data_IF_185137221703
#
_entry.id   IF_185137221703
#
_cell.length_a   1.000
_cell.length_b   1.000
_cell.length_c   1.000
_cell.angle_alpha   90.00
_cell.angle_beta   90.00
_cell.angle_gamma   90.00
#
_symmetry.space_group_name_H-M   'P 1'
#
loop_
_entity.id
_entity.type
_entity.pdbx_description
1 polymer ?
#
# COMPACT_ATOMS: atom_id res chain seq x y z
N UNK A 1 19.22 66.87 29.10
CA UNK A 1 18.27 67.55 28.23
C UNK A 1 18.83 68.53 26.98
N UNK A 2 18.54 68.87 25.87
CA UNK A 2 17.29 68.29 25.14
C UNK A 2 17.89 67.71 23.50
N UNK A 3 17.22 67.17 23.24
CA UNK A 3 16.72 67.06 21.32
C UNK A 3 17.33 65.57 20.62
N UNK A 4 16.78 65.36 19.63
CA UNK A 4 16.80 63.80 19.76
C UNK A 4 16.58 63.40 17.68
N UNK A 5 16.87 62.10 18.22
CA UNK A 5 16.05 61.42 16.81
C UNK A 5 16.67 61.33 15.14
N UNK A 6 17.38 60.41 15.19
CA UNK A 6 17.43 60.14 13.43
C UNK A 6 16.66 59.17 12.96
N UNK A 7 15.86 59.48 11.89
CA UNK A 7 15.33 59.03 10.65
C UNK A 7 16.10 58.10 9.73
N UNK A 8 16.34 56.73 9.74
CA UNK A 8 16.22 56.26 8.97
C UNK A 8 15.70 56.24 7.65
N UNK A 9 16.51 56.59 6.38
CA UNK A 9 16.04 56.30 5.02
C UNK A 9 16.73 55.83 4.04
N UNK A 10 16.76 54.54 3.94
CA UNK A 10 17.01 53.28 2.98
C UNK A 10 16.94 53.15 1.45
N UNK A 11 17.84 53.75 0.83
CA UNK A 11 17.59 53.63 -0.54
C UNK A 11 17.32 52.21 -1.42
N UNK A 12 16.42 51.74 -2.29
CA UNK A 12 16.78 50.99 -3.19
C UNK A 12 18.15 50.94 -3.97
N UNK A 13 18.38 49.54 -4.26
CA UNK A 13 19.28 49.10 -5.14
C UNK A 13 18.91 47.60 -6.04
N UNK A 14 18.43 47.90 -6.95
CA UNK A 14 18.05 46.69 -7.80
C UNK A 14 19.25 46.64 -8.68
N UNK A 15 19.62 44.89 -8.74
CA UNK A 15 20.41 44.50 -9.55
C UNK A 15 20.03 43.69 -10.14
N UNK A 16 19.27 43.31 -11.53
CA UNK A 16 18.72 41.69 -12.15
C UNK A 16 19.93 41.19 -12.08
N UNK A 17 19.85 39.36 -12.08
CA UNK A 17 20.12 38.49 -12.61
C UNK A 17 19.50 36.98 -12.18
N UNK A 18 18.58 37.24 -12.90
CA UNK A 18 17.87 35.76 -13.25
C UNK A 18 18.45 34.30 -13.59
N UNK A 19 17.92 33.09 -12.29
CA UNK A 19 17.92 32.06 -12.55
C UNK A 19 17.00 32.02 -11.53
N UNK A 20 15.65 31.96 -11.78
CA UNK A 20 14.58 31.19 -11.29
C UNK A 20 14.54 29.73 -10.83
N UNK A 21 15.30 28.92 -9.98
CA UNK A 21 15.38 27.77 -9.92
C UNK A 21 13.67 27.74 -8.68
N UNK A 22 12.89 26.98 -9.74
CA UNK A 22 11.46 26.69 -9.00
C UNK A 22 11.65 25.60 -8.11
N UNK A 23 12.12 25.78 -6.72
CA UNK A 23 11.76 25.51 -5.30
C UNK A 23 10.74 24.77 -5.56
N UNK A 24 10.20 23.64 -5.92
CA UNK A 24 8.95 22.97 -5.29
C UNK A 24 9.33 22.98 -4.24
N UNK A 25 9.32 24.06 -3.11
CA UNK A 25 9.09 23.70 -1.95
C UNK A 25 8.32 23.02 -1.16
N UNK A 26 8.32 21.17 -1.06
CA UNK A 26 7.53 20.65 -0.58
C UNK A 26 6.69 21.21 0.85
N UNK A 27 5.83 21.42 0.93
CA UNK A 27 5.33 22.26 2.62
C UNK A 27 4.89 20.56 3.15
N UNK A 28 6.25 20.54 4.25
CA UNK A 28 6.27 19.58 4.85
C UNK A 28 4.77 19.71 6.06
N UNK A 29 4.22 20.83 5.80
CA UNK A 29 2.73 20.94 6.56
C UNK A 29 1.73 20.01 5.75
N UNK A 30 1.40 18.93 6.57
CA UNK A 30 0.15 18.04 6.35
C UNK A 30 -0.98 18.59 5.64
N UNK A 31 -0.96 19.36 4.56
CA UNK A 31 -2.29 19.78 3.85
C UNK A 31 -3.77 19.25 5.04
N UNK A 32 -4.39 19.78 5.53
CA UNK A 32 -5.15 19.20 6.41
C UNK A 32 -6.27 19.05 5.37
N UNK A 33 -6.29 19.43 4.61
CA UNK A 33 -7.64 18.78 3.77
C UNK A 33 -7.53 19.33 2.21
N UNK A 34 -7.23 17.70 1.70
CA UNK A 34 -7.00 17.75 -0.24
C UNK A 34 -8.53 17.56 -0.51
N UNK A 35 -9.16 18.76 -1.18
CA UNK A 35 -10.41 18.23 -1.89
C UNK A 35 -10.19 17.35 -3.01
N UNK A 36 -11.09 16.72 -3.04
CA UNK A 36 -11.05 15.74 -3.91
C UNK A 36 -11.83 15.88 -5.33
N UNK A 37 -12.06 15.08 -6.82
CA UNK A 37 -13.05 15.39 -7.51
C UNK A 37 -14.30 15.18 -7.22
N UNK A 38 -15.40 16.65 -7.86
CA UNK A 38 -16.44 16.56 -7.44
C UNK A 38 -17.66 15.50 -8.06
N UNK A 39 -18.36 14.66 -7.95
CA UNK A 39 -19.26 13.38 -8.56
C UNK A 39 -20.19 13.60 -8.38
N UNK A 40 -20.72 12.39 -8.59
CA UNK A 40 -22.50 11.89 -7.76
C UNK A 40 -22.15 11.57 -6.72
N UNK A 41 -21.08 11.16 -5.71
CA UNK A 41 -20.77 11.06 -4.81
C UNK A 41 -20.91 12.49 -4.07
N UNK A 42 -21.02 13.45 -4.26
CA UNK A 42 -20.84 14.89 -3.95
C UNK A 42 -19.10 15.56 -3.87
N UNK A 43 -18.90 16.50 -2.71
CA UNK A 43 -18.12 17.02 -2.47
C UNK A 43 -16.75 16.48 -1.32
N UNK A 44 -16.16 15.44 -1.69
CA UNK A 44 -14.80 15.18 -0.60
C UNK A 44 -13.60 15.75 -0.30
N UNK A 45 -13.49 15.74 0.51
CA UNK A 45 -12.00 16.24 1.19
C UNK A 45 -11.23 14.72 2.21
N UNK A 46 -10.03 15.02 1.87
CA UNK A 46 -9.15 13.78 2.47
C UNK A 46 -7.56 14.15 3.23
N UNK A 47 -7.95 13.81 4.66
CA UNK A 47 -6.87 13.64 5.45
C UNK A 47 -6.11 12.47 5.17
N UNK A 48 -4.64 12.76 4.62
CA UNK A 48 -3.62 11.02 4.78
C UNK A 48 -3.64 11.07 6.19
N UNK A 49 -3.48 10.01 6.70
CA UNK A 49 -2.88 9.69 8.00
C UNK A 49 -1.94 8.39 7.84
N UNK A 50 -1.54 7.70 8.51
CA UNK A 50 -0.50 6.65 8.60
C UNK A 50 -0.91 5.71 9.69
N UNK A 51 -1.24 4.51 9.87
CA UNK A 51 -2.00 3.01 10.46
C UNK A 51 -0.55 2.35 10.39
N UNK A 52 -0.06 1.87 11.39
CA UNK A 52 -0.05 0.24 11.90
C UNK A 52 -0.45 -0.32 13.28
N UNK A 53 0.13 -1.55 13.44
CA UNK A 53 -0.63 -2.34 13.95
C UNK A 53 -0.04 -2.29 15.45
N UNK A 54 -0.85 -2.14 16.66
CA UNK A 54 -0.19 -2.01 17.72
C UNK A 54 0.99 -2.72 18.37
N UNK A 55 1.77 -1.96 18.81
CA UNK A 55 3.36 -2.32 19.17
C UNK A 55 3.39 -3.89 19.73
N UNK A 56 1.93 -4.64 20.41
CA UNK A 56 1.71 -5.80 20.82
C UNK A 56 1.23 -7.04 20.16
N UNK A 57 1.26 -6.43 18.64
CA UNK A 57 0.45 -7.50 17.87
C UNK A 57 1.47 -7.49 16.64
N UNK A 58 2.74 -6.88 16.99
CA UNK A 58 3.89 -7.41 15.91
C UNK A 58 4.10 -8.43 16.26
N UNK A 59 3.95 -9.19 15.55
CA UNK A 59 5.00 -11.16 15.89
C UNK A 59 5.69 -11.08 16.39
N UNK A 60 6.43 -12.36 17.44
CA UNK A 60 7.72 -12.11 17.66
C UNK A 60 8.17 -12.56 16.16
N UNK A 61 10.04 -11.80 15.82
CA UNK A 61 10.68 -11.96 14.60
C UNK A 61 11.06 -13.62 14.51
N UNK A 62 10.47 -14.62 16.06
CA UNK A 62 10.82 -15.66 14.98
C UNK A 62 10.07 -16.42 14.39
N UNK A 63 9.90 -15.77 13.38
CA UNK A 63 8.89 -16.47 12.01
C UNK A 63 9.69 -16.03 10.48
N UNK A 64 10.80 -15.35 10.80
CA UNK A 64 11.87 -14.55 9.50
C UNK A 64 12.39 -16.31 9.52
N UNK A 65 12.97 -16.53 8.16
CA UNK A 65 13.27 -17.36 7.71
C UNK A 65 15.18 -16.89 7.96
N UNK A 66 15.45 -18.21 8.31
CA UNK A 66 17.56 -17.99 8.51
C UNK A 66 18.15 -18.46 7.04
N UNK A 67 18.69 -17.64 7.09
CA UNK A 67 19.60 -17.56 5.76
C UNK A 67 19.22 -16.97 4.53
N UNK A 68 20.13 -16.08 3.56
CA UNK A 68 19.81 -16.14 2.53
C UNK A 68 19.92 -17.29 1.22
N UNK A 69 18.41 -17.16 0.83
CA UNK A 69 18.29 -17.90 0.00
C UNK A 69 17.53 -17.43 -1.36
N UNK A 70 18.16 -17.14 -2.76
CA UNK A 70 17.44 -17.00 -3.85
C UNK A 70 17.33 -18.13 -4.86
N UNK A 71 16.27 -18.55 -4.87
CA UNK A 71 15.56 -19.56 -5.29
C UNK A 71 14.72 -19.19 -6.76
N UNK A 72 15.68 -20.32 -8.09
CA UNK A 72 14.62 -19.61 -8.98
C UNK A 72 14.38 -21.00 -9.91
N UNK A 73 12.69 -21.07 -9.30
CA UNK A 73 12.09 -22.02 -10.16
C UNK A 73 12.25 -22.76 -11.74
N UNK A 74 12.56 -23.70 -12.44
CA UNK A 74 12.56 -24.06 -13.74
C UNK A 74 13.50 -23.10 -14.46
N UNK A 75 15.04 -22.65 -13.83
CA UNK A 75 15.91 -22.08 -14.37
C UNK A 75 16.81 -23.34 -14.81
N UNK A 76 17.82 -22.89 -15.81
CA UNK A 76 19.22 -23.67 -16.55
C UNK A 76 20.21 -22.59 -16.07
N UNK A 77 21.31 -23.37 -15.99
CA UNK A 77 22.73 -22.43 -16.18
C UNK A 77 22.76 -21.46 -16.83
N UNK A 78 22.25 -21.60 -18.02
CA UNK A 78 22.40 -20.37 -19.43
C UNK A 78 21.75 -19.46 -19.27
N UNK A 79 20.43 -19.11 -18.91
CA UNK A 79 19.61 -18.22 -18.24
C UNK A 79 20.15 -17.47 -17.22
N UNK A 80 20.31 -18.30 -16.19
CA UNK A 80 20.84 -17.61 -15.05
C UNK A 80 22.21 -17.17 -15.05
N UNK A 81 22.82 -17.49 -16.59
CA UNK A 81 24.89 -16.75 -16.42
C UNK A 81 23.78 -15.50 -17.44
N UNK A 82 22.79 -15.92 -18.56
CA UNK A 82 22.79 -14.68 -19.15
C UNK A 82 21.69 -13.38 -17.81
N UNK A 83 21.17 -13.40 -17.25
CA UNK A 83 20.67 -12.83 -15.84
C UNK A 83 21.86 -12.14 -15.25
N UNK A 84 22.45 -12.48 -14.78
CA UNK A 84 23.81 -12.15 -13.84
C UNK A 84 25.07 -11.24 -15.10
N UNK A 85 25.17 -12.01 -16.15
CA UNK A 85 25.49 -11.03 -16.97
C UNK A 85 25.11 -9.67 -17.32
N UNK A 86 23.46 -9.81 -17.51
CA UNK A 86 22.77 -8.27 -17.89
C UNK A 86 22.49 -7.65 -16.55
N UNK A 87 23.09 -8.19 -15.36
CA UNK A 87 22.78 -6.99 -14.42
C UNK A 87 23.52 -6.03 -14.05
N UNK A 88 23.26 -5.23 -13.56
CA UNK A 88 23.76 -4.02 -12.97
C UNK A 88 25.32 -4.43 -11.56
N UNK A 89 25.47 -5.27 -11.39
CA UNK A 89 26.56 -5.82 -10.71
C UNK A 89 27.94 -5.57 -10.92
N UNK A 90 28.80 -5.11 -10.46
CA UNK A 90 30.35 -5.33 -10.48
C UNK A 90 31.15 -6.50 -11.06
N UNK A 91 31.80 -6.42 -11.78
CA UNK A 91 32.43 -8.05 -12.23
C UNK A 91 32.77 -9.09 -11.45
N UNK A 92 33.46 -8.51 -10.46
CA UNK A 92 33.84 -9.68 -9.34
C UNK A 92 32.86 -9.94 -8.37
N UNK A 93 31.56 -9.24 -8.46
CA UNK A 93 30.39 -9.84 -7.93
C UNK A 93 29.55 -10.69 -8.69
N UNK A 94 29.25 -10.55 -9.78
CA UNK A 94 29.22 -11.23 -10.81
C UNK A 94 29.24 -12.63 -11.01
N UNK A 95 31.25 -12.86 -10.98
CA UNK A 95 31.43 -13.82 -11.03
C UNK A 95 31.58 -15.04 -9.49
N UNK A 96 31.42 -14.55 -8.45
CA UNK A 96 31.05 -14.89 -7.01
C UNK A 96 30.16 -15.30 -7.12
N UNK A 97 28.61 -14.83 -7.15
CA UNK A 97 27.66 -15.34 -7.84
C UNK A 97 27.23 -16.36 -8.79
N UNK A 98 27.95 -16.53 -9.75
CA UNK A 98 27.76 -17.32 -10.87
C UNK A 98 28.70 -18.87 -9.87
N UNK A 99 29.80 -18.40 -9.42
CA UNK A 99 30.37 -19.57 -8.76
C UNK A 99 29.85 -20.03 -7.74
N UNK A 100 28.76 -18.90 -7.08
CA UNK A 100 27.69 -19.83 -6.17
C UNK A 100 26.35 -20.47 -6.47
N UNK A 101 25.63 -20.62 -7.44
CA UNK A 101 24.57 -20.70 -8.03
C UNK A 101 24.96 -22.63 -8.23
N UNK A 102 23.82 -23.23 -7.82
CA UNK A 102 23.70 -24.46 -7.75
C UNK A 102 22.32 -24.88 -8.09
N UNK A 103 22.37 -26.27 -8.23
CA UNK A 103 20.89 -27.22 -8.71
C UNK A 103 20.06 -27.08 -7.59
N UNK A 104 18.76 -26.84 -6.91
CA UNK A 104 17.78 -26.86 -5.91
C UNK A 104 16.79 -27.95 -6.59
N UNK A 105 16.75 -29.31 -6.55
CA UNK A 105 16.42 -30.12 -6.53
C UNK A 105 14.48 -30.12 -6.38
N UNK A 106 14.50 -29.18 -4.94
CA UNK A 106 12.90 -29.21 -4.80
C UNK A 106 12.02 -28.63 -5.61
N UNK A 107 12.84 -27.35 -6.34
CA UNK A 107 12.14 -26.26 -7.43
C UNK A 107 12.36 -26.52 -8.65
N UNK A 108 13.16 -27.78 -8.91
CA UNK A 108 13.78 -28.15 -10.54
C UNK A 108 14.21 -26.66 -11.19
N UNK A 109 15.05 -26.25 -10.27
CA UNK A 109 15.99 -24.99 -11.13
C UNK A 109 17.07 -24.73 -10.17
N UNK A 110 17.62 -23.75 -9.68
CA UNK A 110 18.63 -22.96 -9.00
C UNK A 110 18.41 -22.41 -8.35
N UNK A 111 19.29 -22.61 -7.60
CA UNK A 111 19.94 -21.89 -5.35
C UNK A 111 21.05 -20.51 -6.14
N UNK A 112 20.97 -19.66 -5.16
CA UNK A 112 22.25 -18.84 -4.92
C UNK A 112 22.10 -18.68 -3.73
N UNK A 113 23.25 -18.54 -2.71
CA UNK A 113 22.86 -18.99 -1.51
C UNK A 113 24.08 -17.64 -1.56
N UNK A 114 24.16 -16.16 -1.31
CA UNK A 114 25.20 -15.42 -1.20
C UNK A 114 25.24 -15.28 0.47
N UNK A 115 27.01 -14.59 0.74
CA UNK A 115 27.00 -14.50 2.28
C UNK A 115 25.98 -12.85 2.39
N UNK A 116 25.56 -12.51 3.48
CA UNK A 116 25.93 -11.67 4.13
C UNK A 116 26.12 -9.98 3.78
N UNK A 117 27.27 -10.02 3.91
CA UNK A 117 28.38 -8.72 2.93
C UNK A 117 27.98 -8.94 1.91
N UNK A 118 28.07 -9.58 0.74
CA UNK A 118 27.51 -9.31 -0.70
C UNK A 118 26.26 -8.75 -0.69
N UNK A 119 25.02 -9.44 0.31
CA UNK A 119 23.97 -8.63 0.45
C UNK A 119 23.91 -7.31 0.76
N UNK A 120 25.01 -6.84 1.30
CA UNK A 120 24.78 -5.16 2.69
C UNK A 120 25.67 -4.62 1.32
N UNK A 121 26.57 -5.08 0.01
CA UNK A 121 27.35 -4.67 -0.61
C UNK A 121 26.37 -4.22 -2.00
N UNK A 122 25.10 -5.08 -1.97
CA UNK A 122 24.34 -4.78 -3.75
C UNK A 122 23.77 -3.39 -3.76
N UNK A 123 24.17 -2.42 -4.81
CA UNK A 123 23.72 -1.20 -5.11
C UNK A 123 22.35 -1.25 -4.86
N UNK A 124 21.78 -0.17 -5.25
CA UNK A 124 19.97 0.21 -5.50
C UNK A 124 19.23 -0.46 -6.39
N UNK A 125 20.30 -0.38 -7.47
CA UNK A 125 20.10 -0.73 -8.74
C UNK A 125 20.37 -2.50 -8.95
N UNK A 126 21.47 -2.83 -8.61
CA UNK A 126 21.92 -4.57 -8.66
C UNK A 126 20.02 -5.23 -7.63
N UNK A 127 20.16 -4.56 -6.36
CA UNK A 127 18.67 -5.19 -5.49
C UNK A 127 17.49 -4.89 -6.64
N UNK A 128 17.07 -4.47 -6.90
CA UNK A 128 15.74 -3.91 -7.42
C UNK A 128 16.13 -5.32 -8.83
N UNK A 129 16.92 -5.43 -9.50
CA UNK A 129 16.98 -6.56 -10.56
C UNK A 129 16.78 -7.90 -10.20
N UNK A 130 17.71 -7.53 -9.42
CA UNK A 130 17.41 -9.00 -8.40
C UNK A 130 16.04 -9.75 -7.70
N UNK A 131 15.62 -8.73 -6.88
CA UNK A 131 14.44 -8.98 -5.47
C UNK A 131 12.94 -8.90 -6.69
N UNK A 132 13.31 -7.70 -7.84
CA UNK A 132 11.99 -8.38 -8.80
C UNK A 132 12.03 -9.27 -9.33
N UNK A 133 13.14 -10.45 -10.06
CA UNK A 133 13.14 -11.55 -10.43
C UNK A 133 12.48 -12.30 -9.17
N UNK A 134 13.24 -12.32 -7.87
CA UNK A 134 13.00 -13.25 -6.98
C UNK A 134 11.49 -13.27 -6.66
N UNK A 135 10.88 -11.79 -6.57
CA UNK A 135 9.64 -11.54 -6.48
C UNK A 135 8.60 -12.47 -6.97
N UNK A 136 8.91 -12.87 -8.56
CA UNK A 136 8.13 -13.70 -9.26
C UNK A 136 7.53 -14.92 -8.88
N UNK A 137 8.33 -15.87 -7.97
CA UNK A 137 8.39 -16.81 -7.30
C UNK A 137 8.11 -16.86 -5.76
N UNK A 138 7.14 -17.60 -5.33
CA UNK A 138 6.37 -17.54 -4.19
C UNK A 138 7.29 -18.12 -3.45
N UNK A 139 7.94 -19.34 -3.79
CA UNK A 139 9.20 -19.90 -2.85
C UNK A 139 9.99 -18.75 -2.31
N UNK A 140 9.92 -17.21 -2.76
CA UNK A 140 10.87 -16.32 -2.38
C UNK A 140 10.40 -15.71 -1.67
N UNK A 141 9.54 -16.27 0.07
CA UNK A 141 8.44 -14.79 0.36
C UNK A 141 8.83 -13.96 0.62
N UNK A 142 9.83 -13.52 1.19
CA UNK A 142 10.37 -12.11 1.86
C UNK A 142 10.47 -11.26 0.44
N UNK A 143 10.71 -11.73 -0.78
CA UNK A 143 11.19 -11.11 -2.00
C UNK A 143 9.78 -10.26 -2.04
N UNK A 144 8.53 -12.39 -2.62
CA UNK A 144 7.48 -11.49 -2.52
C UNK A 144 6.54 -10.72 -2.26
N UNK A 145 6.65 -10.81 -0.72
CA UNK A 145 6.24 -10.13 0.04
C UNK A 145 6.87 -8.76 0.80
N UNK A 146 7.62 -8.91 0.13
CA UNK A 146 8.82 -7.24 0.76
C UNK A 146 8.03 -6.14 1.43
N UNK A 147 8.15 -5.58 2.21
CA UNK A 147 7.78 -4.40 2.75
C UNK A 147 7.61 -3.63 1.34
N UNK A 148 6.38 -2.49 1.74
CA UNK A 148 6.43 -1.47 0.60
C UNK A 148 5.99 -0.36 1.32
N UNK A 149 6.73 0.76 1.00
CA UNK A 149 5.65 2.03 1.49
C UNK A 149 6.07 3.01 0.10
N UNK A 150 4.83 3.87 0.33
CA UNK A 150 4.21 4.77 -0.66
C UNK A 150 5.18 6.24 0.10
N UNK A 151 5.92 6.47 -0.05
CA UNK A 151 6.82 7.24 0.30
C UNK A 151 7.99 7.85 -0.34
N UNK A 152 8.36 9.20 0.31
CA UNK A 152 9.55 9.97 -0.34
C UNK A 152 11.26 9.96 -0.06
N UNK A 153 11.09 8.96 1.69
CA UNK A 153 12.37 8.94 2.23
C UNK A 153 11.88 7.63 3.08
N UNK A 154 13.15 7.53 3.51
CA UNK A 154 13.35 6.73 4.75
C UNK A 154 12.91 7.19 5.88
N UNK A 155 13.28 8.70 6.47
CA UNK A 155 12.71 9.10 7.32
C UNK A 155 11.45 9.07 7.30
N UNK A 156 10.44 9.52 5.94
CA UNK A 156 9.07 9.72 5.57
C UNK A 156 8.42 8.08 6.19
N UNK A 157 9.40 7.00 6.12
CA UNK A 157 8.79 5.83 6.15
C UNK A 157 8.78 5.28 8.00
N UNK A 158 10.38 5.82 8.37
CA UNK A 158 10.43 5.69 10.03
C UNK A 158 10.11 6.53 10.95
N UNK A 159 9.07 7.51 10.47
CA UNK A 159 8.88 8.98 10.89
C UNK A 159 8.34 8.68 12.30
N UNK A 160 8.84 9.47 13.33
CA UNK A 160 8.74 9.26 15.23
C UNK A 160 8.65 8.13 15.54
N UNK A 161 9.74 7.71 15.05
CA UNK A 161 10.72 6.40 15.55
C UNK A 161 11.88 6.97 15.95
N UNK A 162 13.15 6.95 17.02
CA UNK A 162 14.16 7.09 17.04
C UNK A 162 15.01 5.64 16.38
N UNK A 163 16.10 6.47 15.46
CA UNK A 163 16.40 5.19 15.54
C UNK A 163 17.92 5.41 15.89
N UNK A 164 19.06 4.66 15.58
CA UNK A 164 20.35 4.70 16.03
C UNK A 164 20.91 4.67 14.60
N UNK A 165 22.49 5.03 14.68
CA UNK A 165 22.58 5.86 13.55
C UNK A 165 23.22 4.24 12.65
N UNK A 166 23.82 3.31 13.08
CA UNK A 166 24.10 2.24 12.80
C UNK A 166 22.60 1.55 12.05
N UNK A 167 21.47 1.84 12.57
CA UNK A 167 20.06 1.30 12.01
C UNK A 167 20.16 1.55 10.93
N UNK A 168 19.85 3.27 10.93
CA UNK A 168 19.71 4.11 9.72
C UNK A 168 20.65 3.71 8.71
N UNK A 169 22.05 3.93 8.77
CA UNK A 169 23.01 3.26 7.85
C UNK A 169 22.41 2.12 7.16
N UNK A 170 21.87 1.29 7.90
CA UNK A 170 21.99 -0.08 7.11
C UNK A 170 20.63 -0.12 6.50
N UNK A 171 19.53 0.71 6.85
CA UNK A 171 18.07 0.68 6.42
C UNK A 171 18.29 1.27 5.00
N UNK A 172 19.33 2.89 5.08
CA UNK A 172 19.18 3.14 3.45
C UNK A 172 20.24 2.07 2.92
N UNK A 173 21.39 1.51 3.44
CA UNK A 173 21.88 0.20 2.63
C UNK A 173 20.54 -0.95 1.91
N UNK A 174 19.98 -1.53 2.84
CA UNK A 174 18.90 -2.35 2.54
C UNK A 174 17.77 -2.06 1.25
N UNK A 175 17.13 -0.76 1.82
CA UNK A 175 15.77 -0.08 0.98
C UNK A 175 16.55 0.04 -0.77
N UNK A 176 15.44 -0.20 -1.46
CA UNK A 176 15.46 0.31 -3.02
C UNK A 176 14.30 0.40 -3.05
N UNK A 177 14.21 0.91 -4.36
CA UNK A 177 12.88 2.07 -5.07
C UNK A 177 12.95 0.96 -6.47
N UNK A 178 11.12 0.67 -6.63
CA UNK A 178 11.17 0.35 -7.76
C UNK A 178 9.65 1.16 -8.18
N UNK A 179 9.84 1.91 -9.51
CA UNK A 179 8.97 3.08 -9.46
C UNK A 179 8.78 3.92 -7.89
N UNK A 180 7.63 4.65 -7.82
CA UNK A 180 7.70 5.19 -6.82
C UNK A 180 7.30 4.62 -5.56
N UNK A 181 7.62 3.24 -5.30
CA UNK A 181 7.58 2.79 -4.04
C UNK A 181 8.59 1.90 -3.36
N UNK A 182 9.40 2.48 -1.82
CA UNK A 182 10.18 1.75 -1.45
C UNK A 182 10.01 -0.19 -1.11
N UNK A 183 11.07 -0.54 -1.37
CA UNK A 183 10.85 -2.09 -0.62
C UNK A 183 11.48 -2.48 0.22
N UNK A 184 11.65 -3.14 1.07
CA UNK A 184 12.29 -3.95 2.14
C UNK A 184 11.79 -5.42 2.01
N UNK A 185 13.19 -6.21 1.49
CA UNK A 185 13.02 -7.78 1.66
C UNK A 185 13.41 -8.34 2.57
N UNK A 186 14.88 -7.71 3.28
CA UNK A 186 16.29 -8.12 3.93
C UNK A 186 15.66 -8.08 5.16
N UNK A 187 14.71 -8.57 5.40
CA UNK A 187 14.22 -8.13 7.54
C UNK A 187 15.27 -9.15 8.31
N UNK A 188 15.69 -10.33 8.07
CA UNK A 188 16.08 -11.19 8.91
C UNK A 188 17.68 -10.39 8.58
N UNK A 189 18.21 -9.88 7.86
CA UNK A 189 19.33 -9.15 7.92
C UNK A 189 19.17 -8.00 8.80
N UNK A 190 18.25 -7.22 8.56
CA UNK A 190 17.74 -6.02 9.42
C UNK A 190 18.45 -6.18 10.78
N UNK A 191 17.05 -7.38 11.02
CA UNK A 191 16.69 -7.15 12.25
C UNK A 191 18.32 -7.94 13.05
N UNK A 192 18.70 -9.10 12.57
CA UNK A 192 19.96 -9.26 13.03
C UNK A 192 21.05 -8.52 13.47
N UNK A 193 21.22 -6.81 13.15
CA UNK A 193 22.01 -6.39 12.86
C UNK A 193 21.58 -5.33 14.09
N UNK A 194 20.77 -5.11 14.28
CA UNK A 194 19.47 -4.19 15.27
C UNK A 194 19.94 -4.81 16.58
N UNK A 195 20.95 -4.01 17.76
CA UNK A 195 20.86 -4.71 19.13
C UNK A 195 19.96 -4.30 19.45
N UNK A 196 19.47 -3.86 20.06
CA UNK A 196 18.03 -3.22 20.81
C UNK A 196 16.90 -4.59 20.49
N UNK A 197 16.53 -4.89 21.43
CA UNK A 197 14.98 -5.39 21.16
C UNK A 197 14.22 -4.28 20.77
N UNK A 198 14.06 -3.74 21.57
CA UNK A 198 12.89 -2.80 21.78
C UNK A 198 13.03 -1.39 19.90
N UNK A 199 14.16 -1.33 19.50
CA UNK A 199 14.64 -0.63 18.22
C UNK A 199 14.21 -1.95 17.55
N UNK A 200 14.78 -3.31 17.26
CA UNK A 200 13.95 -4.27 16.49
C UNK A 200 12.36 -4.35 16.31
N UNK A 201 11.40 -4.06 17.22
CA UNK A 201 10.05 -4.35 17.98
C UNK A 201 9.44 -3.10 16.96
N UNK A 202 10.05 -1.20 17.36
CA UNK A 202 9.51 -0.51 16.32
C UNK A 202 10.03 0.01 15.10
N UNK A 203 11.09 -0.15 14.67
CA UNK A 203 11.67 -0.35 13.16
C UNK A 203 10.97 -1.53 12.48
N UNK A 204 10.49 -3.01 12.91
CA UNK A 204 9.53 -3.62 12.45
C UNK A 204 7.96 -3.36 12.43
N UNK A 205 7.45 -2.58 13.42
CA UNK A 205 6.62 -1.81 13.30
C UNK A 205 6.65 -0.84 12.31
N UNK A 206 7.30 -0.37 12.17
CA UNK A 206 7.52 1.06 10.99
C UNK A 206 7.21 0.31 9.68
N UNK A 207 7.89 -0.54 9.28
CA UNK A 207 7.82 -1.53 7.89
C UNK A 207 6.54 -2.04 7.57
N UNK A 208 5.68 -2.14 8.34
CA UNK A 208 4.22 -1.97 8.45
C UNK A 208 3.21 -1.49 8.21
N UNK A 209 3.73 -0.14 8.73
CA UNK A 209 2.72 1.07 8.38
C UNK A 209 2.37 1.47 6.80
N UNK A 210 1.03 1.29 6.75
CA UNK A 210 0.09 2.31 5.99
C UNK A 210 0.34 3.42 5.75
N UNK A 211 0.13 4.17 4.22
CA UNK A 211 -0.32 5.49 4.61
C UNK A 211 -1.35 5.48 3.88
N UNK A 212 -2.88 5.57 4.52
CA UNK A 212 -3.88 5.60 4.09
C UNK A 212 -4.65 7.05 4.16
N UNK A 213 -5.87 7.28 4.24
CA UNK A 213 -6.90 8.81 4.57
C UNK A 213 -8.32 8.95 5.16
N UNK A 214 -8.39 9.56 5.95
CA UNK A 214 -9.47 9.92 6.48
C UNK A 214 -10.14 10.50 5.64
N UNK A 215 -11.70 10.25 4.92
CA UNK A 215 -12.66 10.70 3.85
C UNK A 215 -13.92 11.56 4.35
N UNK A 216 -14.04 13.04 4.89
CA UNK A 216 -14.89 13.58 5.16
C UNK A 216 -16.12 13.55 3.95
N UNK A 217 -17.18 13.61 3.48
CA UNK A 217 -18.42 14.43 2.99
C UNK A 217 -18.73 15.54 3.27
N UNK A 218 -19.02 16.66 2.35
CA UNK A 218 -19.44 18.08 3.06
C UNK A 218 -20.72 17.81 2.39
N UNK A 219 -21.40 18.33 3.35
CA UNK A 219 -23.43 19.13 3.29
C UNK A 219 -23.22 20.00 3.04
N UNK A 220 -23.74 20.48 2.67
CA UNK A 220 -24.00 22.45 2.31
C UNK A 220 -25.70 23.17 1.84
N UNK A 221 -26.44 23.69 2.39
CA UNK A 221 -27.58 24.16 1.88
C UNK A 221 -28.18 23.63 0.25
N UNK A 222 -26.76 23.99 -0.45
CA UNK A 222 -26.89 23.38 -1.99
C UNK A 222 -26.94 21.71 -2.35
N UNK A 223 -26.69 21.15 -1.11
CA UNK A 223 -26.57 19.58 -1.57
C UNK A 223 -27.78 18.86 -1.64
N UNK A 224 -27.32 17.84 -2.75
CA UNK A 224 -28.91 17.48 -3.16
C UNK A 224 -29.05 16.05 -2.35
N UNK A 225 -30.04 15.78 -1.15
CA UNK A 225 -29.68 14.84 -0.01
C UNK A 225 -30.17 13.44 -0.99
N UNK A 226 -31.02 13.77 -1.67
CA UNK A 226 -31.65 12.44 -2.58
C UNK A 226 -30.63 11.71 -3.50
N UNK A 227 -29.98 12.59 -4.34
CA UNK A 227 -28.39 11.97 -4.79
C UNK A 227 -27.46 11.52 -4.05
N UNK A 228 -27.34 12.15 -2.80
CA UNK A 228 -26.22 11.80 -2.15
C UNK A 228 -26.70 10.58 -1.28
N UNK A 229 -27.89 9.90 -1.54
CA UNK A 229 -28.49 9.11 -0.53
C UNK A 229 -28.61 8.22 -1.71
N UNK A 230 -29.06 8.35 -3.12
CA UNK A 230 -29.16 6.90 -3.91
C UNK A 230 -27.81 7.03 -4.38
N UNK A 231 -26.55 7.62 -4.19
CA UNK A 231 -25.29 6.97 -4.52
C UNK A 231 -24.91 6.25 -3.05
N UNK A 232 -24.70 6.87 -2.07
CA UNK A 232 -23.73 5.99 -0.78
C UNK A 232 -25.05 5.31 -0.01
N UNK A 233 -25.91 4.95 -0.60
CA UNK A 233 -27.08 4.03 0.15
C UNK A 233 -27.53 2.77 -0.68
N UNK A 234 -26.54 2.27 -1.20
CA UNK A 234 -26.52 1.01 -2.55
C UNK A 234 -26.45 -0.28 -1.57
N UNK A 235 -26.61 -0.90 -1.89
CA UNK A 235 -27.32 -2.37 -1.42
C UNK A 235 -28.05 -2.32 -0.51
N UNK A 236 -29.14 -1.94 -0.60
CA UNK A 236 -30.79 -1.68 0.37
C UNK A 236 -30.67 -0.78 1.74
N UNK A 237 -29.49 0.42 1.25
CA UNK A 237 -29.41 0.72 2.40
C UNK A 237 -29.75 2.26 2.68
N UNK A 238 -30.22 2.76 1.27
CA UNK A 238 -30.73 4.41 1.14
C UNK A 238 -31.88 4.46 2.68
N UNK A 239 -32.52 3.75 3.39
CA UNK A 239 -33.20 3.90 4.51
C UNK A 239 -32.96 4.29 5.49
N UNK A 240 -30.82 3.99 5.71
CA UNK A 240 -30.08 4.25 6.73
C UNK A 240 -29.51 5.92 6.73
N UNK A 241 -29.10 5.97 5.44
CA UNK A 241 -28.39 6.79 4.83
C UNK A 241 -28.91 8.25 4.65
N UNK A 242 -29.94 8.18 4.47
CA UNK A 242 -30.65 9.41 4.29
C UNK A 242 -30.98 10.29 5.44
N UNK A 243 -31.36 9.83 6.58
CA UNK A 243 -32.02 10.26 7.69
C UNK A 243 -30.98 11.06 7.76
N UNK A 244 -29.64 10.59 8.15
CA UNK A 244 -28.72 10.83 8.73
C UNK A 244 -27.62 12.20 7.81
N UNK A 245 -28.11 11.95 6.52
CA UNK A 245 -27.53 13.52 5.40
C UNK A 245 -28.54 14.68 5.56
N UNK A 246 -30.11 14.53 5.61
CA UNK A 246 -31.13 14.74 6.07
C UNK A 246 -30.96 16.28 7.54
N UNK A 247 -30.73 15.41 8.03
CA UNK A 247 -30.19 15.74 9.79
C UNK A 247 -29.44 16.83 9.34
N UNK A 248 -28.25 16.63 9.13
CA UNK A 248 -26.93 17.38 8.43
C UNK A 248 -27.06 18.54 7.96
N UNK A 249 -28.32 18.16 6.38
CA UNK A 249 -28.61 19.40 6.17
C UNK A 249 -29.53 20.59 6.66
N UNK A 250 -30.26 20.05 7.52
CA UNK A 250 -31.55 20.72 8.37
C UNK A 250 -30.50 21.71 9.51
N UNK A 251 -29.37 22.02 9.57
CA UNK A 251 -29.09 22.94 10.04
C UNK A 251 -28.02 23.93 9.67
N UNK A 252 -27.89 25.35 10.35
CA UNK A 252 -27.17 25.72 9.37
C UNK A 252 -25.64 26.19 9.42
N UNK A 253 -25.36 26.13 7.92
CA UNK A 253 -23.72 26.36 7.74
C UNK A 253 -23.35 24.66 7.34
N UNK A 254 -22.22 25.13 6.31
CA UNK A 254 -21.70 23.73 6.08
C UNK A 254 -21.44 22.80 7.27
N UNK A 255 -21.74 21.24 7.17
CA UNK A 255 -21.15 20.62 7.60
C UNK A 255 -20.55 18.90 7.04
N UNK A 256 -19.75 18.51 7.82
CA UNK A 256 -19.12 17.29 7.42
C UNK A 256 -19.61 16.29 8.11
N UNK A 257 -19.45 14.75 7.30
CA UNK A 257 -19.44 13.62 7.71
C UNK A 257 -18.85 12.38 7.13
N UNK A 258 -17.47 12.03 8.48
CA UNK A 258 -17.03 10.59 7.79
C UNK A 258 -17.52 10.28 6.71
N UNK A 259 -17.19 9.19 5.83
CA UNK A 259 -17.72 9.07 5.02
C UNK A 259 -17.52 7.09 5.49
N UNK A 260 -17.09 7.18 6.48
CA UNK A 260 -17.13 5.84 7.43
C UNK A 260 -18.33 5.13 7.72
N UNK A 261 -19.53 6.21 8.31
CA UNK A 261 -20.05 5.86 8.80
C UNK A 261 -21.65 5.83 7.18
N UNK A 262 -20.82 6.29 6.12
CA UNK A 262 -21.41 5.57 4.59
C UNK A 262 -21.55 4.50 4.61
N UNK A 263 -20.74 3.49 4.49
CA UNK A 263 -19.93 2.32 4.32
C UNK A 263 -20.54 1.29 5.07
N UNK A 264 -21.18 0.05 4.49
CA UNK A 264 -21.86 -1.09 4.76
C UNK A 264 -21.05 -1.41 6.77
N UNK A 265 -21.97 -2.52 7.23
CA UNK A 265 -21.62 -2.87 8.30
C UNK A 265 -19.61 -3.50 8.00
N UNK A 266 -19.94 -4.32 7.44
CA UNK A 266 -18.59 -4.84 7.00
C UNK A 266 -17.53 -4.02 6.95
N UNK A 267 -17.32 -3.21 5.78
CA UNK A 267 -16.38 -2.60 5.79
C UNK A 267 -16.25 -1.38 7.00
N UNK A 268 -16.99 -1.01 7.66
CA UNK A 268 -16.92 -0.29 8.59
C UNK A 268 -16.48 -1.24 9.71
N UNK A 269 -16.71 -2.13 9.94
CA UNK A 269 -15.73 -2.87 10.99
C UNK A 269 -14.32 -3.58 10.91
N UNK A 270 -14.19 -3.46 9.53
CA UNK A 270 -12.87 -3.77 9.13
C UNK A 270 -11.79 -2.24 8.96
N UNK A 271 -12.66 -1.09 8.22
CA UNK A 271 -11.60 -0.22 8.10
C UNK A 271 -10.52 0.57 8.99
N UNK A 272 -9.50 0.89 8.82
CA UNK A 272 -8.11 0.89 9.47
C UNK A 272 -7.97 0.20 10.46
N UNK A 273 -8.37 -1.20 10.63
CA UNK A 273 -7.57 -2.81 11.22
C UNK A 273 -6.80 -3.04 10.18
N UNK A 274 -6.00 -3.86 11.63
CA UNK A 274 -4.90 -5.14 10.93
C UNK A 274 -5.46 -6.22 11.15
N UNK A 275 -5.75 -7.48 10.52
CA UNK A 275 -6.05 -8.46 11.35
C UNK A 275 -5.68 -9.04 12.58
N UNK A 276 -6.54 -9.43 13.38
CA UNK A 276 -6.40 -10.05 14.55
C UNK A 276 -6.03 -11.42 14.41
N UNK A 277 -4.14 -11.40 14.92
CA UNK A 277 -3.74 -12.97 15.09
C UNK A 277 -3.91 -13.47 16.47
N UNK A 278 -4.70 -12.87 17.27
CA UNK A 278 -4.64 -13.75 18.46
C UNK A 278 -6.37 -14.67 18.20
N UNK A 279 -7.03 -13.81 17.88
CA UNK A 279 -8.72 -14.02 17.59
C UNK A 279 -8.54 -14.92 16.43
N UNK A 280 -7.54 -14.93 15.52
CA UNK A 280 -7.60 -16.02 14.24
C UNK A 280 -6.81 -17.28 15.16
N UNK A 281 -7.90 -18.68 14.60
CA UNK A 281 -7.32 -19.80 15.07
C UNK A 281 -6.11 -19.94 13.86
N UNK A 282 -5.19 -20.76 14.30
CA UNK A 282 -4.48 -21.56 13.47
C UNK A 282 -3.86 -20.90 11.88
N UNK A 283 -4.62 -21.61 11.21
CA UNK A 283 -4.60 -22.49 9.60
C UNK A 283 -5.33 -20.29 8.75
N UNK A 284 -6.12 -20.23 9.87
CA UNK A 284 -7.09 -19.33 9.42
C UNK A 284 -6.25 -17.57 8.93
N UNK A 285 -5.38 -17.57 9.84
CA UNK A 285 -4.16 -16.13 9.66
C UNK A 285 -4.29 -15.27 8.55
N UNK A 286 -3.89 -16.38 7.31
CA UNK A 286 -3.79 -15.84 6.13
C UNK A 286 -4.55 -15.93 4.91
N UNK A 287 -6.42 -15.95 5.01
CA UNK A 287 -7.44 -16.34 4.60
C UNK A 287 -8.14 -14.89 4.23
N UNK A 288 -7.72 -14.21 5.26
CA UNK A 288 -8.65 -13.09 5.15
C UNK A 288 -8.15 -11.44 4.18
N UNK A 289 -8.27 -11.86 3.15
CA UNK A 289 -7.71 -11.43 1.83
C UNK A 289 -8.41 -10.25 0.87
N UNK A 290 -7.36 -9.70 0.18
CA UNK A 290 -8.52 -8.75 -1.27
C UNK A 290 -9.35 -9.25 -1.26
N UNK A 291 -9.83 -10.68 -2.05
CA UNK A 291 -11.03 -11.28 -2.64
C UNK A 291 -12.04 -11.39 -2.12
N UNK A 292 -11.51 -11.74 -0.66
CA UNK A 292 -12.57 -12.20 0.88
C UNK A 292 -13.06 -11.09 1.26
N UNK A 293 -12.59 -9.76 1.23
CA UNK A 293 -13.05 -8.68 1.61
C UNK A 293 -13.94 -7.78 0.44
N UNK A 294 -13.44 -8.05 -0.19
CA UNK A 294 -14.59 -7.18 -1.77
C UNK A 294 -15.78 -8.35 -1.73
N UNK A 295 -15.55 -9.91 -2.05
CA UNK A 295 -17.21 -10.18 -2.05
C UNK A 295 -18.40 -9.91 -0.88
N UNK A 296 -17.52 -9.91 0.13
CA UNK A 296 -18.41 -9.42 1.80
C UNK A 296 -18.57 -8.34 1.55
N UNK A 297 -18.04 -7.15 1.30
CA UNK A 297 -18.32 -5.68 1.18
C UNK A 297 -19.79 -5.42 1.60
N UNK A 298 -20.65 -5.81 1.08
CA UNK A 298 -22.02 -5.70 1.22
C UNK A 298 -22.91 -6.59 2.36
N UNK A 299 -22.20 -7.58 3.05
CA UNK A 299 -22.12 -8.09 3.84
C UNK A 299 -22.95 -8.28 5.81
N UNK A 300 -24.44 -8.11 5.60
CA UNK A 300 -24.86 -7.47 7.12
C UNK A 300 -24.87 -8.92 7.63
N UNK A 301 -24.42 -10.12 7.81
CA UNK A 301 -24.75 -10.55 8.31
C UNK A 301 -23.08 -11.37 8.93
N UNK A 302 -23.26 -12.62 9.06
CA UNK A 302 -21.50 -13.25 9.63
C UNK A 302 -21.00 -13.45 7.92
N UNK A 303 -19.90 -13.00 7.79
CA UNK A 303 -19.00 -13.44 6.67
C UNK A 303 -18.91 -14.94 6.40
N UNK A 304 -18.97 -15.52 5.48
CA UNK A 304 -18.50 -16.91 5.23
C UNK A 304 -17.20 -17.49 5.52
N UNK A 305 -16.17 -18.46 5.27
CA UNK A 305 -14.87 -18.66 5.11
C UNK A 305 -14.50 -18.15 3.68
N UNK A 306 -12.98 -17.32 3.92
CA UNK A 306 -12.51 -17.70 2.36
C UNK A 306 -12.37 -18.63 1.51
N UNK A 307 -12.74 -18.17 0.20
CA UNK A 307 -12.94 -18.94 -1.20
C UNK A 307 -11.13 -19.21 -1.43
N UNK A 308 -10.78 -20.82 -2.28
CA UNK A 308 -9.85 -20.92 -2.38
C UNK A 308 -9.61 -20.22 -3.65
N UNK A 309 -7.98 -20.43 -4.25
CA UNK A 309 -7.53 -19.40 -5.13
C UNK A 309 -8.49 -19.95 -6.63
N UNK A 310 -9.39 -21.09 -6.99
CA UNK A 310 -9.62 -21.37 -8.21
C UNK A 310 -11.17 -21.01 -8.10
N UNK A 311 -11.96 -21.02 -6.76
CA UNK A 311 -13.13 -21.19 -6.39
C UNK A 311 -13.38 -19.39 -6.78
N UNK A 312 -12.27 -18.56 -6.26
CA UNK A 312 -12.39 -16.96 -6.77
C UNK A 312 -13.01 -16.58 -8.10
N UNK A 313 -12.20 -17.14 -8.47
CA UNK A 313 -12.82 -17.03 -9.97
C UNK A 313 -13.76 -16.90 -10.63
N UNK A 314 -14.33 -18.31 -10.45
CA UNK A 314 -15.89 -18.86 -10.80
C UNK A 314 -16.60 -17.92 -9.89
N UNK A 315 -16.32 -17.41 -8.52
CA UNK A 315 -17.11 -16.52 -7.90
C UNK A 315 -17.19 -15.34 -8.19
N UNK A 316 -16.47 -14.75 -8.85
CA UNK A 316 -16.43 -13.16 -9.56
C UNK A 316 -17.23 -13.16 -11.17
N UNK A 317 -16.95 -14.59 -11.69
CA UNK A 317 -17.74 -15.00 -13.43
C UNK A 317 -19.08 -15.10 -12.87
N UNK A 318 -19.59 -15.96 -11.75
CA UNK A 318 -20.89 -15.97 -11.47
C UNK A 318 -21.92 -14.55 -10.90
N UNK A 319 -21.42 -14.26 -9.95
CA UNK A 319 -21.82 -13.07 -9.38
C UNK A 319 -21.77 -11.63 -9.40
N UNK A 320 -20.91 -11.29 -10.96
CA UNK A 320 -20.50 -9.86 -10.55
C UNK A 320 -20.67 -10.02 -12.45
N UNK A 321 -20.77 -8.60 -13.27
CA UNK A 321 -20.87 -8.19 -14.23
C UNK A 321 -19.60 -7.35 -14.84
N UNK A 322 -19.28 -7.17 -15.87
CA UNK A 322 -18.20 -6.75 -16.57
C UNK A 322 -19.06 -5.19 -16.60
N UNK A 323 -18.49 -3.95 -16.33
CA UNK A 323 -18.69 -2.50 -16.75
C UNK A 323 -17.49 -1.73 -17.03
N UNK A 324 -17.53 -0.49 -17.73
CA UNK A 324 -16.46 0.32 -17.96
C UNK A 324 -16.10 0.91 -17.00
N UNK A 325 -14.81 1.44 -16.98
CA UNK A 325 -14.41 2.40 -16.14
C UNK A 325 -15.09 3.45 -15.88
N UNK A 326 -15.69 4.17 -16.93
CA UNK A 326 -16.34 5.65 -16.63
C UNK A 326 -17.69 5.15 -16.06
N UNK A 327 -17.99 4.15 -15.50
CA UNK A 327 -19.17 3.76 -14.76
C UNK A 327 -19.35 3.22 -13.23
N UNK A 328 -18.46 3.15 -12.96
CA UNK A 328 -17.95 2.72 -12.13
C UNK A 328 -18.51 3.57 -10.68
N UNK A 329 -19.26 3.17 -9.81
CA UNK A 329 -19.97 3.59 -8.87
C UNK A 329 -19.69 2.73 -7.34
N UNK A 330 -20.15 3.34 -6.23
CA UNK A 330 -19.85 2.92 -5.09
C UNK A 330 -20.09 1.72 -4.93
N UNK A 331 -19.19 1.01 -4.60
CA UNK A 331 -19.76 -0.92 -4.21
C UNK A 331 -18.94 -1.58 -5.15
N UNK A 332 -18.76 -1.07 -6.66
CA UNK A 332 -18.53 -1.86 -7.46
C UNK A 332 -17.05 -2.39 -7.55
N UNK A 333 -16.53 -2.88 -8.47
CA UNK A 333 -15.18 -4.08 -7.82
C UNK A 333 -13.93 -3.98 -8.92
N UNK A 334 -13.14 -3.41 -8.60
CA UNK A 334 -11.50 -3.77 -9.56
C UNK A 334 -10.68 -4.51 -9.19
N UNK A 335 -10.28 -5.49 -10.21
CA UNK A 335 -9.63 -6.64 -10.41
C UNK A 335 -8.40 -6.00 -11.13
N UNK A 336 -7.16 -6.60 -10.29
CA UNK A 336 -6.35 -6.59 -11.07
C UNK A 336 -5.57 -7.78 -11.69
N UNK A 337 -5.33 -8.24 -12.91
CA UNK A 337 -5.68 -9.64 -13.47
C UNK A 337 -4.16 -9.67 -14.68
N UNK A 338 -2.88 -10.42 -14.12
CA UNK A 338 -1.86 -10.38 -14.87
C UNK A 338 -2.01 -11.04 -16.60
N UNK A 339 -1.29 -11.07 -17.40
CA UNK A 339 -1.79 -11.25 -18.83
C UNK A 339 -2.14 -13.25 -18.39
N UNK A 340 -1.21 -13.85 -17.75
CA UNK A 340 -1.33 -15.13 -17.63
C UNK A 340 -2.93 -15.46 -17.03
N UNK A 341 -3.73 -14.20 -16.81
CA UNK A 341 -4.88 -14.39 -16.58
C UNK A 341 -5.20 -14.87 -15.20
N UNK A 342 -3.75 -14.96 -14.06
CA UNK A 342 -3.66 -14.56 -12.56
C UNK A 342 -4.01 -13.21 -12.12
N UNK A 343 -4.94 -14.19 -11.14
CA UNK A 343 -5.99 -12.84 -10.56
C UNK A 343 -4.95 -12.53 -9.37
N UNK A 344 -4.28 -11.18 -9.38
CA UNK A 344 -3.52 -10.47 -8.26
C UNK A 344 -3.65 -10.16 -7.28
N UNK A 345 -5.18 -8.84 -7.43
CA UNK A 345 -5.44 -8.81 -6.29
C UNK A 345 -7.16 -7.69 -6.49
N UNK A 346 -7.86 -7.10 -5.60
CA UNK A 346 -9.24 -7.08 -6.08
C UNK A 346 -9.62 -5.84 -4.68
N UNK A 347 -10.47 -4.90 -5.29
CA UNK A 347 -10.54 -3.71 -4.62
C UNK A 347 -12.02 -3.07 -4.66
N UNK A 348 -13.14 -2.34 -3.83
CA UNK A 348 -13.98 -2.43 -3.79
C UNK A 348 -13.91 -0.80 -4.46
N UNK A 349 -14.80 0.14 -5.32
CA UNK A 349 -14.65 1.56 -5.88
C UNK A 349 -15.19 2.30 -4.78
N UNK A 350 -14.96 2.97 -4.11
CA UNK A 350 -15.85 4.03 -3.09
C UNK A 350 -16.11 5.13 -3.39
N UNK A 351 -15.42 6.38 -4.27
CA UNK A 351 -15.81 7.92 -4.75
C UNK A 351 -14.63 7.63 -5.30
N UNK A 352 -14.69 8.86 -6.52
CA UNK A 352 -13.38 9.59 -6.97
C UNK A 352 -12.33 8.50 -7.35
N UNK A 353 -11.21 8.67 -6.82
CA UNK A 353 -10.22 8.20 -6.80
C UNK A 353 -9.37 6.85 -5.91
N UNK A 354 -10.74 6.67 -4.76
CA UNK A 354 -10.57 6.19 -3.43
C UNK A 354 -11.21 4.71 -3.91
N UNK A 355 -10.47 3.27 -3.28
CA UNK A 355 -11.17 2.00 -2.83
C UNK A 355 -10.97 1.79 -1.56
N UNK A 356 -11.53 0.96 -1.07
CA UNK A 356 -11.44 0.04 -0.05
C UNK A 356 -11.19 -1.42 -0.57
N UNK A 357 -9.47 -1.42 0.27
CA UNK A 357 -9.02 -2.88 0.06
C UNK A 357 -8.05 -3.28 0.94
N UNK A 358 -8.12 -4.83 1.00
CA UNK A 358 -7.14 -5.49 2.04
C UNK A 358 -5.77 -5.64 1.72
N UNK A 359 -4.75 -4.86 2.07
CA UNK A 359 -3.79 -5.01 0.62
C UNK A 359 -2.44 -6.88 0.79
N UNK A 360 -3.19 -7.39 0.81
CA UNK A 360 -2.65 -8.83 0.93
C UNK A 360 -3.64 -9.61 1.63
N UNK A 361 -2.84 -10.70 1.83
CA UNK A 361 -3.60 -12.06 2.90
C UNK A 361 -2.87 -11.66 3.87
N UNK A 362 -1.77 -11.14 4.06
CA UNK A 362 -0.93 -11.08 4.87
C UNK A 362 -1.16 -10.19 6.45
N UNK A 363 -1.37 -10.73 7.98
CA UNK A 363 -1.48 -10.24 8.92
C UNK A 363 -1.40 -9.05 9.31
N UNK A 364 0.20 -8.37 8.87
CA UNK A 364 0.85 -7.08 8.54
C UNK A 364 0.06 -6.18 7.52
N UNK A 365 -0.74 -6.44 6.99
CA UNK A 365 -1.77 -5.02 5.80
C UNK A 365 -2.60 -5.57 6.49
N UNK A 366 -3.31 -4.01 6.42
CA UNK A 366 -4.55 -3.21 6.91
C UNK A 366 -5.78 -3.31 5.93
N UNK A 367 -7.10 -3.39 6.58
CA UNK A 367 -7.94 -2.76 5.55
C UNK A 367 -8.18 -1.56 5.89
N UNK A 368 -7.81 -0.51 4.35
CA UNK A 368 -7.70 0.48 4.43
C UNK A 368 -8.85 1.17 2.98
N UNK A 369 -8.56 2.65 2.77
CA UNK A 369 -8.71 3.59 1.84
C UNK A 369 -7.49 3.77 0.91
N UNK A 370 -7.22 3.45 -0.48
CA UNK A 370 -6.37 3.76 -1.22
C UNK A 370 -6.37 4.16 -2.24
N UNK A 371 -5.85 5.40 -3.09
CA UNK A 371 -5.78 5.51 -4.12
C UNK A 371 -5.78 4.76 -5.36
N UNK A 372 -6.30 4.45 -6.62
CA UNK A 372 -6.60 3.80 -7.46
C UNK A 372 -4.82 3.83 -8.15
N UNK A 373 -4.27 4.93 -8.37
CA UNK A 373 -3.02 4.86 -8.62
C UNK A 373 -1.84 4.46 -7.58
N UNK A 374 -1.91 4.79 -6.63
CA UNK A 374 -1.14 3.82 -5.34
C UNK A 374 -1.37 2.38 -5.99
N UNK A 375 -2.44 1.95 -5.45
CA UNK A 375 -2.89 0.29 -6.08
C UNK A 375 -2.38 0.05 -7.10
N UNK A 376 -2.55 0.46 -8.39
CA UNK A 376 -2.29 0.44 -9.83
C UNK A 376 -0.57 -0.19 -9.75
N UNK A 377 -0.14 0.75 -9.00
CA UNK A 377 1.83 0.96 -8.74
C UNK A 377 1.71 -0.13 -7.79
N UNK A 378 1.30 -0.41 -6.58
CA UNK A 378 1.34 -1.24 -5.75
C UNK A 378 1.47 -2.84 -5.87
N UNK A 379 0.52 -3.10 -7.07
CA UNK A 379 0.19 -3.98 -7.29
C UNK A 379 0.89 -4.86 -8.76
N UNK A 380 1.12 -3.59 -9.76
CA UNK A 380 1.92 -3.21 -11.17
C UNK A 380 3.43 -4.03 -10.59
N UNK A 381 4.31 -3.98 -10.19
CA UNK A 381 5.79 -4.27 -10.04
C UNK A 381 6.67 -4.64 -11.61
N UNK A 382 5.68 -3.86 -12.25
CA UNK A 382 6.18 -3.68 -13.72
C UNK A 382 5.54 -5.06 -14.55
N UNK A 383 4.30 -5.76 -13.98
CA UNK A 383 3.67 -6.02 -14.89
C UNK A 383 2.91 -5.68 -15.58
N UNK A 384 2.47 -6.02 -16.84
CA UNK A 384 1.14 -5.49 -17.73
C UNK A 384 -0.01 -6.07 -17.24
N UNK A 385 -0.73 -5.43 -16.76
CA UNK A 385 -2.04 -5.08 -15.52
C UNK A 385 -3.41 -5.26 -16.60
N UNK A 386 -4.17 -5.94 -16.82
CA UNK A 386 -5.06 -5.74 -17.29
C UNK A 386 -6.39 -5.83 -16.05
N UNK A 387 -7.14 -4.65 -15.98
CA UNK A 387 -7.51 -4.21 -14.85
C UNK A 387 -8.97 -3.68 -15.48
N UNK A 388 -9.89 -4.85 -14.32
CA UNK A 388 -11.27 -5.09 -15.17
C UNK A 388 -12.04 -4.57 -13.70
N UNK A 389 -13.30 -3.62 -14.59
CA UNK A 389 -14.22 -3.18 -13.36
C UNK A 389 -15.52 -3.96 -13.28
N UNK A 390 -16.02 -4.51 -12.61
CA UNK A 390 -16.70 -5.92 -12.24
C UNK A 390 -18.10 -4.65 -11.41
N UNK A 391 -19.33 -4.92 -11.62
CA UNK A 391 -20.64 -4.80 -10.85
C UNK A 391 -21.34 -6.35 -9.95
N UNK A 392 -21.39 -5.99 -8.78
CA UNK A 392 -22.19 -6.87 -8.31
C UNK A 392 -23.50 -7.35 -8.62
N UNK A 393 -24.12 -8.54 -9.40
CA UNK A 393 -25.29 -8.51 -10.33
C UNK A 393 -26.59 -8.17 -9.11
N UNK A 394 -26.40 -8.28 -8.36
CA UNK A 394 -27.67 -7.66 -6.91
C UNK A 394 -27.48 -6.46 -6.96
N UNK A 395 -26.86 -5.38 -7.24
CA UNK A 395 -26.76 -4.15 -7.53
C UNK A 395 -27.17 -3.79 -8.77
N UNK A 396 -27.24 -4.13 -9.50
CA UNK A 396 -27.65 -3.77 -10.92
C UNK A 396 -29.39 -3.21 -10.29
#
# INVERSE_FOLDING_TARGET
MPFPMIRTTLLSLTLLFGFQFESEGMDDTISFDKALPIGTWGELQAQYIRIGPPIDYVPELRTIPRGINWRFPGWDAVRMRQFIEDSPLPEEQKQSFINRVREDPEIQGLIIKPSEEEVLNLSSAARRWIYNELASYRVNRMHEKAFRYAGTSIDDWMYGIELSSSTRTLLEKLVYRNGNLMFMADTALLMKHIDSREEQREVFRALTREKTMLVKLRISDQSNIKKLSDYWGRGARAKNVYPVLESLKNRPGDRTIDIIHLLPPFARQHLFMYPDVYAMKGADLGKLDCHWSTYNFFNQGSPGPPLKTIEVKHYFENNFVAIQAADLRFGDVILYVEKSGKLLHSAVFIAADIVFTKNGSNFNSPWMFMNLDTMSKYYGRNLDLDIRCLRPKELR
#
